data_IF_150435750977
#
_entry.id   IF_150435750977
#
_cell.length_a   1.000
_cell.length_b   1.000
_cell.length_c   1.000
_cell.angle_alpha   90.00
_cell.angle_beta   90.00
_cell.angle_gamma   90.00
#
_symmetry.space_group_name_H-M   'P 1'
#
loop_
_entity.id
_entity.type
_entity.pdbx_description
1 polymer ?
#
# COMPACT_ATOMS: atom_id res chain seq x y z
N UNK A 1 25.53 3.18 -19.19
CA UNK A 1 24.06 3.89 -18.87
C UNK A 1 23.44 3.16 -19.94
N UNK A 2 22.41 2.36 -19.97
CA UNK A 2 20.99 2.16 -20.53
C UNK A 2 20.48 3.22 -21.29
N UNK A 3 20.06 2.71 -22.47
CA UNK A 3 18.97 3.93 -22.87
C UNK A 3 17.73 4.04 -22.15
N UNK A 4 17.33 5.35 -21.93
CA UNK A 4 15.77 5.73 -20.66
C UNK A 4 14.72 4.97 -21.26
N UNK A 5 14.55 4.34 -20.68
CA UNK A 5 12.90 3.02 -21.30
C UNK A 5 11.90 4.64 -20.88
N UNK A 6 12.05 5.53 -20.34
CA UNK A 6 10.97 6.60 -20.14
C UNK A 6 10.24 7.32 -20.85
N UNK A 7 10.12 7.47 -22.36
CA UNK A 7 9.11 7.76 -23.29
C UNK A 7 8.10 7.23 -23.02
N UNK A 8 8.28 5.64 -23.50
CA UNK A 8 8.04 4.53 -23.20
C UNK A 8 7.18 4.30 -22.19
N UNK A 9 7.68 4.24 -20.84
CA UNK A 9 7.23 4.38 -19.65
C UNK A 9 5.91 5.44 -19.46
N UNK A 10 6.38 6.83 -19.70
CA UNK A 10 5.41 7.75 -20.10
C UNK A 10 4.57 7.42 -20.70
N UNK A 11 4.23 7.00 -22.00
CA UNK A 11 3.76 6.69 -22.91
C UNK A 11 2.32 5.85 -22.48
N UNK A 12 2.68 4.52 -21.66
CA UNK A 12 2.17 3.66 -20.88
C UNK A 12 1.30 4.33 -19.55
N UNK A 13 2.17 5.34 -18.47
CA UNK A 13 1.32 5.77 -17.98
C UNK A 13 0.90 6.90 -17.87
N UNK A 14 0.39 7.50 -19.05
CA UNK A 14 -0.40 8.56 -19.45
C UNK A 14 -2.11 7.90 -20.28
N UNK A 15 -1.96 6.33 -20.51
CA UNK A 15 -3.04 5.88 -20.85
C UNK A 15 -3.78 5.65 -19.44
N UNK A 16 -3.47 5.61 -18.62
CA UNK A 16 -4.24 5.69 -17.58
C UNK A 16 -4.59 6.95 -16.36
N UNK A 17 -3.88 8.10 -17.05
CA UNK A 17 -4.11 9.61 -16.86
C UNK A 17 -5.07 10.18 -17.82
N UNK A 18 -6.11 10.73 -16.93
CA UNK A 18 -7.67 11.42 -17.72
C UNK A 18 -6.72 12.40 -18.18
N UNK A 19 -8.05 13.53 -19.06
CA UNK A 19 -7.91 14.41 -19.62
C UNK A 19 -8.24 15.87 -18.60
N UNK A 20 -8.08 16.69 -19.02
CA UNK A 20 -8.71 17.75 -17.63
C UNK A 20 -10.26 17.07 -16.88
N UNK A 21 -9.92 17.69 -16.07
CA UNK A 21 -11.01 17.26 -14.44
C UNK A 21 -11.05 18.92 -13.73
N UNK A 22 -11.96 19.31 -13.52
CA UNK A 22 -12.34 20.16 -12.41
C UNK A 22 -13.66 20.35 -11.93
N UNK A 23 -13.86 19.64 -10.67
CA UNK A 23 -15.09 19.47 -9.55
C UNK A 23 -14.95 19.85 -8.66
N UNK A 24 -16.07 20.83 -7.71
CA UNK A 24 -15.83 21.45 -6.95
C UNK A 24 -15.66 20.83 -5.78
N UNK A 25 -15.87 19.68 -5.76
CA UNK A 25 -15.89 18.60 -4.40
C UNK A 25 -14.16 18.43 -4.22
N UNK A 26 -13.87 18.40 -5.36
CA UNK A 26 -12.36 18.06 -5.31
C UNK A 26 -11.14 18.92 -4.66
N UNK A 27 -10.52 18.56 -3.33
CA UNK A 27 -9.09 19.67 -3.02
C UNK A 27 -8.46 19.21 -3.81
N UNK A 28 -7.72 18.75 -4.80
CA UNK A 28 -6.88 18.96 -6.05
C UNK A 28 -7.23 19.99 -6.68
N UNK A 29 -8.55 20.50 -6.96
CA UNK A 29 -8.64 21.75 -7.66
C UNK A 29 -8.45 20.98 -9.31
N UNK A 30 -8.17 22.26 -10.25
CA UNK A 30 -8.02 21.85 -11.82
C UNK A 30 -7.09 21.04 -11.96
N UNK A 31 -7.09 19.85 -12.47
CA UNK A 31 -6.43 18.86 -13.19
C UNK A 31 -6.42 18.55 -14.66
N UNK A 32 -5.11 18.95 -14.95
CA UNK A 32 -4.50 17.81 -16.58
C UNK A 32 -4.00 17.46 -16.58
N UNK A 33 -3.61 15.68 -16.90
CA UNK A 33 -3.21 14.81 -17.41
C UNK A 33 -2.90 14.19 -15.91
N UNK A 34 -3.31 14.48 -14.77
CA UNK A 34 -2.76 14.32 -13.60
C UNK A 34 -2.00 15.00 -12.67
N UNK A 35 -1.69 16.33 -13.65
CA UNK A 35 -0.75 17.31 -12.72
C UNK A 35 -1.95 18.56 -12.21
N UNK A 36 -2.02 19.22 -10.90
CA UNK A 36 -2.90 19.83 -10.79
C UNK A 36 -2.35 21.07 -10.58
N UNK A 37 -3.10 21.84 -10.37
CA UNK A 37 -3.04 23.44 -11.08
C UNK A 37 -1.56 24.03 -9.49
N UNK A 38 -1.04 23.88 -8.24
CA UNK A 38 -0.40 23.94 -7.57
C UNK A 38 0.60 23.21 -8.26
N UNK A 39 1.09 22.09 -8.57
CA UNK A 39 2.28 21.60 -8.89
C UNK A 39 2.59 22.30 -10.41
N UNK A 40 1.67 22.89 -11.32
CA UNK A 40 2.09 23.65 -12.43
C UNK A 40 2.29 24.45 -12.12
N UNK A 41 1.71 25.60 -11.37
CA UNK A 41 2.31 26.65 -11.09
C UNK A 41 3.73 26.76 -9.98
N UNK A 42 4.15 25.70 -9.27
CA UNK A 42 5.52 25.33 -8.62
C UNK A 42 6.45 25.27 -9.58
N UNK A 43 5.94 24.63 -10.54
CA UNK A 43 6.84 24.06 -11.68
C UNK A 43 6.95 25.18 -12.75
N UNK A 44 6.32 26.30 -12.82
CA UNK A 44 6.20 27.37 -13.71
C UNK A 44 7.11 28.20 -12.90
N UNK A 45 6.78 28.63 -11.81
CA UNK A 45 7.96 29.25 -10.88
C UNK A 45 9.55 28.83 -11.07
N UNK A 46 9.28 27.74 -11.12
CA UNK A 46 10.75 27.24 -10.86
C UNK A 46 11.39 27.65 -12.08
N UNK A 47 10.83 28.27 -13.34
CA UNK A 47 11.03 28.23 -14.74
C UNK A 47 11.20 29.89 -15.19
N UNK A 48 11.06 30.25 -14.13
CA UNK A 48 10.90 31.97 -13.99
C UNK A 48 9.89 32.12 -15.22
N UNK A 49 8.90 31.39 -15.26
CA UNK A 49 7.73 31.86 -16.33
C UNK A 49 6.79 31.83 -15.72
N UNK A 50 5.24 33.06 -16.33
CA UNK A 50 4.33 33.15 -15.50
C UNK A 50 3.45 32.08 -15.43
N UNK A 51 2.75 32.28 -13.76
CA UNK A 51 1.87 30.90 -13.77
C UNK A 51 0.47 31.37 -15.00
N UNK A 52 0.20 30.38 -15.30
CA UNK A 52 -1.25 29.88 -16.32
C UNK A 52 -1.97 28.77 -15.94
N UNK A 53 -3.12 28.73 -16.17
CA UNK A 53 -3.91 27.46 -16.30
C UNK A 53 -3.12 26.24 -16.43
N UNK A 54 -3.92 25.53 -15.28
CA UNK A 54 -3.30 23.76 -15.75
C UNK A 54 -4.14 23.48 -17.31
N UNK A 55 -5.00 23.88 -17.51
CA UNK A 55 -5.70 23.86 -18.75
C UNK A 55 -5.02 24.06 -20.60
N UNK A 56 -3.82 24.80 -20.27
CA UNK A 56 -2.83 25.50 -20.75
C UNK A 56 -1.41 24.55 -20.58
N UNK A 57 -1.59 23.26 -19.99
CA UNK A 57 -0.02 22.82 -20.00
C UNK A 57 0.51 22.10 -21.19
N UNK A 58 1.37 22.07 -21.36
CA UNK A 58 2.35 22.06 -22.78
C UNK A 58 2.68 20.27 -22.45
N UNK A 59 2.96 19.91 -23.62
CA UNK A 59 3.46 18.52 -23.67
C UNK A 59 4.73 18.44 -23.43
N UNK A 60 5.57 19.29 -23.74
CA UNK A 60 6.98 19.60 -23.34
C UNK A 60 6.82 19.57 -21.92
N UNK A 61 5.99 20.90 -20.99
CA UNK A 61 6.15 21.02 -19.74
C UNK A 61 5.84 19.61 -18.95
N UNK A 62 4.56 18.85 -19.34
CA UNK A 62 4.11 17.67 -18.78
C UNK A 62 5.08 17.00 -18.97
N UNK A 63 5.66 16.22 -19.66
CA UNK A 63 7.20 15.31 -19.77
C UNK A 63 7.88 16.08 -18.71
N UNK A 64 8.46 17.27 -19.22
CA UNK A 64 9.29 17.57 -17.29
C UNK A 64 9.05 17.27 -16.15
N UNK A 65 7.44 17.89 -15.97
CA UNK A 65 7.24 17.51 -14.70
C UNK A 65 7.31 16.05 -14.19
N UNK A 66 6.99 15.27 -15.40
CA UNK A 66 6.67 14.06 -14.77
C UNK A 66 8.33 13.38 -14.84
N UNK A 67 8.94 13.70 -15.84
CA UNK A 67 10.59 13.25 -15.75
C UNK A 67 10.69 13.57 -14.20
N UNK A 68 11.02 14.87 -13.58
CA UNK A 68 11.71 15.30 -12.88
C UNK A 68 11.29 14.58 -11.39
N UNK A 69 9.77 14.39 -11.27
CA UNK A 69 9.08 14.21 -10.02
C UNK A 69 8.76 13.08 -9.71
N UNK A 70 8.61 11.97 -10.78
CA UNK A 70 8.63 10.71 -10.45
C UNK A 70 9.23 9.74 -11.16
N UNK A 71 10.12 10.26 -12.27
CA UNK A 71 10.57 9.09 -13.04
C UNK A 71 12.29 9.74 -12.42
N UNK A 72 13.04 10.51 -12.30
CA UNK A 72 14.43 11.15 -11.38
C UNK A 72 14.26 10.74 -10.18
N UNK A 73 13.03 11.32 -9.42
CA UNK A 73 12.72 10.93 -7.71
C UNK A 73 13.10 9.39 -7.90
N UNK A 74 12.64 8.69 -8.49
CA UNK A 74 13.43 7.08 -8.02
C UNK A 74 14.34 6.75 -8.59
N UNK A 75 14.70 7.56 -9.49
CA UNK A 75 16.32 7.06 -10.03
C UNK A 75 15.61 5.77 -11.33
N UNK A 76 14.62 5.71 -11.94
CA UNK A 76 14.22 4.87 -12.87
C UNK A 76 15.21 4.62 -13.96
N UNK A 77 15.95 5.30 -14.20
CA UNK A 77 17.28 5.06 -15.38
C UNK A 77 18.32 4.49 -14.80
N UNK A 78 18.34 4.14 -13.80
CA UNK A 78 19.31 3.50 -12.57
C UNK A 78 19.02 1.64 -12.32
N UNK A 79 17.63 1.73 -12.65
CA UNK A 79 16.96 0.49 -12.36
C UNK A 79 16.50 -0.30 -13.53
N UNK A 80 16.54 -1.99 -13.54
CA UNK A 80 16.42 -2.41 -14.34
C UNK A 80 15.38 -2.43 -15.24
N UNK A 81 15.46 -2.70 -16.56
CA UNK A 81 14.49 -2.89 -17.27
C UNK A 81 12.78 -3.56 -16.60
N UNK A 82 11.53 -3.02 -16.85
CA UNK A 82 10.57 -3.23 -16.57
C UNK A 82 10.41 -3.34 -14.68
N UNK A 83 11.42 -3.04 -13.89
CA UNK A 83 11.39 -2.92 -12.67
C UNK A 83 11.28 -0.94 -12.62
N UNK A 84 11.87 -0.58 -13.81
CA UNK A 84 11.95 0.98 -13.75
C UNK A 84 10.66 1.72 -14.09
N UNK A 85 9.93 0.76 -15.21
CA UNK A 85 8.31 1.33 -14.87
C UNK A 85 7.23 0.91 -13.87
N UNK A 86 7.24 -0.34 -13.50
CA UNK A 86 6.60 -0.33 -12.05
C UNK A 86 6.78 0.31 -11.23
N UNK A 87 8.12 0.96 -10.83
CA UNK A 87 8.37 1.88 -9.72
C UNK A 87 7.67 3.05 -10.46
N UNK A 88 8.39 3.67 -11.54
CA UNK A 88 8.03 4.86 -11.95
C UNK A 88 5.93 5.13 -11.89
N UNK A 89 5.15 3.72 -12.35
CA UNK A 89 3.84 3.92 -12.18
C UNK A 89 3.48 4.16 -10.86
N UNK A 90 4.11 3.43 -9.82
CA UNK A 90 3.62 3.48 -8.52
C UNK A 90 4.10 4.33 -7.90
N UNK A 91 5.28 5.39 -8.62
CA UNK A 91 5.65 6.66 -8.02
C UNK A 91 4.58 7.58 -8.44
N UNK A 92 4.09 7.92 -9.68
CA UNK A 92 2.66 8.67 -10.06
C UNK A 92 1.71 8.26 -9.52
N UNK A 93 1.55 7.02 -9.34
CA UNK A 93 0.18 6.48 -8.59
C UNK A 93 0.08 6.57 -7.09
N UNK A 94 0.51 6.68 -6.31
CA UNK A 94 0.87 6.53 -4.56
C UNK A 94 2.25 7.32 -4.19
N UNK A 95 3.17 7.84 -5.45
CA UNK A 95 3.74 8.77 -4.63
C UNK A 95 5.21 8.19 -4.24
N UNK A 96 6.63 8.63 -4.77
CA UNK A 96 8.13 8.04 -5.26
C UNK A 96 8.28 7.37 -3.80
N UNK A 97 8.12 7.79 -2.92
CA UNK A 97 8.54 7.23 -1.62
C UNK A 97 8.02 5.71 -1.53
N UNK A 98 6.41 5.68 -1.39
CA UNK A 98 6.24 4.30 -1.64
C UNK A 98 6.24 3.77 -2.31
N UNK A 99 6.23 3.92 -3.46
CA UNK A 99 6.97 2.88 -4.50
C UNK A 99 8.07 2.46 -4.47
N UNK A 100 9.18 3.30 -4.18
CA UNK A 100 10.27 2.48 -3.55
C UNK A 100 10.09 1.77 -2.44
N UNK A 101 9.23 1.71 -1.70
CA UNK A 101 9.15 1.03 -0.24
C UNK A 101 8.92 -0.26 -0.81
N UNK A 102 7.84 -0.43 -1.70
CA UNK A 102 7.22 -1.56 -2.47
C UNK A 102 8.92 -2.64 -3.08
N UNK A 103 9.60 -1.94 -3.80
CA UNK A 103 10.45 -2.43 -4.46
C UNK A 103 11.82 -2.65 -3.31
N UNK A 104 11.68 -2.33 -2.31
CA UNK A 104 12.49 -2.62 -1.26
C UNK A 104 12.16 -3.57 -0.60
N UNK A 105 11.26 -3.82 -0.15
CA UNK A 105 10.62 -5.01 0.20
C UNK A 105 10.67 -6.61 -0.22
N UNK A 106 10.63 -6.07 -1.85
CA UNK A 106 10.11 -7.10 -2.76
C UNK A 106 11.63 -7.89 -2.43
N UNK A 107 13.01 -7.18 -3.10
CA UNK A 107 13.83 -6.83 -2.80
C UNK A 107 14.87 -7.65 -1.44
N UNK A 108 13.78 -7.49 0.04
CA UNK A 108 14.19 -7.54 1.53
C UNK A 108 15.34 -6.53 1.75
N UNK A 109 15.52 -5.80 1.13
CA UNK A 109 15.99 -4.22 2.05
C UNK A 109 15.43 -3.82 2.76
N UNK A 110 16.20 -2.86 3.78
CA UNK A 110 15.35 -1.57 4.01
C UNK A 110 14.61 -1.17 3.23
N UNK A 111 13.47 -0.71 3.84
CA UNK A 111 12.43 0.09 3.18
C UNK A 111 12.23 1.54 3.80
N UNK A 112 13.43 2.24 3.28
CA UNK A 112 13.07 3.50 3.78
C UNK A 112 12.70 4.78 2.84
N UNK A 113 12.35 3.98 1.32
CA UNK A 113 11.86 4.72 0.86
C UNK A 113 12.40 5.76 0.08
N UNK A 114 13.87 5.94 -0.05
CA UNK A 114 15.10 6.64 -0.80
C UNK A 114 15.78 5.04 -1.74
N UNK A 115 16.21 5.17 -2.71
CA UNK A 115 16.96 4.51 -3.73
C UNK A 115 18.52 5.16 -3.69
N UNK A 116 18.67 4.70 -2.82
CA UNK A 116 20.17 4.33 -2.38
C UNK A 116 21.45 3.02 -2.95
N UNK A 117 22.35 3.04 -2.71
CA UNK A 117 23.46 2.33 -3.42
C UNK A 117 22.90 0.67 -2.91
N UNK A 118 22.47 0.37 -2.23
CA UNK A 118 21.77 -0.93 -1.87
C UNK A 118 20.85 -1.49 -2.44
N UNK A 119 19.75 -0.44 -2.24
CA UNK A 119 18.45 -0.90 -3.45
C UNK A 119 18.92 -0.96 -4.83
N UNK A 120 20.04 -0.31 -5.38
CA UNK A 120 20.15 -0.31 -6.84
C UNK A 120 20.75 -1.75 -7.28
N UNK A 121 21.82 -2.42 -6.11
CA UNK A 121 22.57 -2.99 -6.21
C UNK A 121 21.93 -4.62 -6.09
N UNK A 122 20.86 -4.27 -5.70
CA UNK A 122 19.94 -5.37 -4.99
C UNK A 122 19.29 -5.64 -6.31
N UNK A 123 18.25 -4.34 -6.56
CA UNK A 123 17.82 -4.61 -7.79
C UNK A 123 18.59 -5.09 -9.02
N UNK A 124 19.51 -5.03 -9.61
CA UNK A 124 20.65 -5.29 -10.59
C UNK A 124 20.66 -6.53 -10.43
N UNK A 125 21.63 -7.20 -9.52
CA UNK A 125 21.58 -8.62 -8.65
C UNK A 125 20.32 -9.40 -8.70
N UNK A 126 19.23 -8.86 -9.43
CA UNK A 126 18.12 -9.68 -8.74
C UNK A 126 17.90 -10.83 -10.42
N UNK A 127 18.22 -11.56 -10.61
CA UNK A 127 17.88 -12.78 -11.37
C UNK A 127 16.91 -13.11 -12.23
N UNK A 128 15.75 -13.24 -11.61
CA UNK A 128 14.51 -13.56 -11.49
C UNK A 128 13.20 -12.06 -11.66
N UNK A 129 13.64 -10.87 -13.08
CA UNK A 129 13.02 -9.81 -12.61
C UNK A 129 11.80 -9.72 -13.07
N UNK A 130 11.39 -10.75 -13.41
CA UNK A 130 9.67 -10.83 -13.56
C UNK A 130 8.98 -11.31 -12.11
N UNK A 131 9.49 -12.05 -11.37
CA UNK A 131 9.32 -12.43 -10.24
C UNK A 131 8.90 -11.50 -9.37
N UNK A 132 10.48 -10.28 -9.21
CA UNK A 132 10.31 -9.10 -8.68
C UNK A 132 9.16 -8.07 -9.06
N UNK A 133 8.97 -7.90 -10.46
CA UNK A 133 7.25 -6.97 -10.86
C UNK A 133 6.39 -7.58 -10.08
N UNK A 134 6.09 -9.42 -10.13
CA UNK A 134 4.91 -9.71 -9.50
C UNK A 134 4.85 -9.32 -7.95
N UNK A 135 5.97 -8.90 -7.00
CA UNK A 135 5.65 -9.04 -6.20
C UNK A 135 5.67 -7.33 -5.77
N UNK A 136 6.57 -6.45 -6.25
CA UNK A 136 6.24 -5.45 -6.18
C UNK A 136 4.57 -4.96 -6.22
N UNK A 137 3.88 -5.56 -7.37
CA UNK A 137 2.99 -5.47 -7.91
C UNK A 137 1.50 -6.07 -6.90
N UNK A 138 2.20 -7.50 -6.39
CA UNK A 138 1.09 -7.61 -4.73
C UNK A 138 1.23 -7.08 -3.91
N UNK A 139 2.19 -6.37 -3.64
CA UNK A 139 2.90 -4.99 -2.22
C UNK A 139 1.82 -4.00 -2.62
N UNK A 140 2.22 -3.83 -3.31
CA UNK A 140 1.04 -2.22 -4.36
C UNK A 140 -0.32 -2.59 -3.86
N UNK A 141 -0.96 -4.03 -4.70
CA UNK A 141 -2.29 -3.86 -4.44
C UNK A 141 -2.93 -4.37 -3.43
N UNK A 142 -2.02 -4.70 -2.46
CA UNK A 142 -2.22 -5.60 -0.62
C UNK A 142 -2.55 -3.73 -0.35
N UNK A 143 -1.22 -3.03 -0.46
CA UNK A 143 -1.78 -1.84 -0.02
C UNK A 143 -3.25 -0.75 -0.35
N UNK A 144 -3.62 -1.00 -1.86
CA UNK A 144 -4.66 -0.34 -2.59
C UNK A 144 -5.66 -1.17 -1.65
N UNK A 145 -5.70 -2.20 -1.74
CA UNK A 145 -6.62 -2.76 -1.22
C UNK A 145 -6.87 -2.21 0.50
N UNK A 146 -6.17 -2.17 1.31
CA UNK A 146 -5.88 -1.46 2.75
C UNK A 146 -7.18 -0.59 2.85
N UNK A 147 -7.39 0.43 1.56
CA UNK A 147 -7.32 1.76 2.01
C UNK A 147 -9.29 1.88 1.64
N UNK A 148 -9.96 2.75 2.66
CA UNK A 148 -11.16 2.60 2.79
C UNK A 148 -11.93 3.10 1.63
N UNK A 149 -11.39 3.93 0.77
CA UNK A 149 -11.93 4.39 -1.07
C UNK A 149 -12.02 2.98 -1.90
N UNK A 150 -11.19 2.13 -1.58
CA UNK A 150 -11.51 0.75 -2.38
C UNK A 150 -12.41 0.16 -2.74
N UNK A 151 -13.05 0.11 -2.04
CA UNK A 151 -14.99 0.20 -2.38
C UNK A 151 -15.32 0.87 -3.61
N UNK A 152 -15.22 2.21 -3.92
CA UNK A 152 -15.15 2.59 -4.95
C UNK A 152 -14.70 2.49 -6.08
N UNK A 153 -12.99 2.82 -6.02
CA UNK A 153 -12.52 3.03 -6.94
C UNK A 153 -11.16 1.47 -7.55
N UNK A 154 -11.36 0.64 -6.40
CA UNK A 154 -10.68 -0.50 -6.43
C UNK A 154 -10.65 -1.70 -7.59
N UNK A 155 -11.45 -1.26 -8.51
CA UNK A 155 -11.76 -2.40 -9.26
C UNK A 155 -10.62 -1.32 -10.65
N UNK A 156 -10.87 -0.25 -10.99
CA UNK A 156 -9.88 0.49 -11.89
C UNK A 156 -8.74 0.34 -11.14
N UNK A 157 -8.01 0.45 -10.05
CA UNK A 157 -6.86 0.59 -9.38
C UNK A 157 -6.60 -1.25 -10.08
N UNK A 158 -6.96 -1.99 -9.16
CA UNK A 158 -6.37 -3.54 -9.71
C UNK A 158 -6.68 -3.54 -10.92
N UNK A 159 -6.83 -3.07 -12.12
CA UNK A 159 -6.52 -2.82 -13.52
C UNK A 159 -5.48 -2.73 -13.97
N UNK A 160 -5.34 -1.04 -13.68
CA UNK A 160 -4.04 -0.31 -13.72
C UNK A 160 -3.27 -1.42 -13.14
N UNK A 161 -3.02 -1.71 -11.88
CA UNK A 161 -1.85 -2.64 -11.55
C UNK A 161 -1.53 -4.52 -12.69
N UNK A 162 -2.38 -5.10 -12.65
CA UNK A 162 -2.90 -5.84 -13.97
C UNK A 162 -1.82 -5.35 -15.07
N UNK A 163 -2.58 -4.28 -15.63
CA UNK A 163 -1.80 -3.92 -17.06
C UNK A 163 0.00 -3.49 -16.61
N UNK A 164 0.11 -2.87 -16.36
CA UNK A 164 1.34 -2.20 -14.92
C UNK A 164 2.54 -4.06 -14.93
N UNK A 165 1.85 -4.81 -14.54
CA UNK A 165 1.99 -5.89 -14.32
C UNK A 165 2.94 -6.53 -15.41
N UNK A 166 1.66 -6.86 -16.57
CA UNK A 166 1.95 -7.48 -17.51
C UNK A 166 3.49 -7.05 -18.45
N UNK A 167 2.56 -5.40 -18.44
CA UNK A 167 4.29 -4.87 -19.16
C UNK A 167 5.95 -4.50 -18.79
N UNK A 168 5.71 -4.74 -17.01
CA UNK A 168 6.55 -4.91 -16.56
C UNK A 168 7.32 -5.68 -16.82
N UNK A 169 6.65 -6.79 -16.77
CA UNK A 169 7.47 -8.54 -16.96
C UNK A 169 7.33 -9.00 -18.55
N UNK A 170 6.81 -8.11 -19.46
CA UNK A 170 7.32 -8.04 -21.07
C UNK A 170 8.34 -7.02 -20.96
N UNK A 171 8.25 -6.29 -20.46
CA UNK A 171 9.99 -5.34 -20.48
C UNK A 171 10.96 -6.48 -20.00
N UNK A 172 11.02 -7.02 -18.03
CA UNK A 172 11.59 -7.48 -18.11
C UNK A 172 12.38 -8.82 -18.71
N UNK A 173 10.85 -9.74 -19.40
CA UNK A 173 11.12 -10.72 -20.00
C UNK A 173 12.19 -10.31 -21.15
N UNK A 174 11.67 -9.31 -22.05
CA UNK A 174 11.90 -8.78 -23.31
C UNK A 174 13.83 -8.14 -22.86
N UNK A 175 14.19 -7.35 -21.85
CA UNK A 175 15.39 -7.24 -21.71
C UNK A 175 16.51 -8.46 -21.53
N UNK A 176 15.52 -9.64 -20.48
CA UNK A 176 16.92 -11.01 -20.59
C UNK A 176 16.42 -11.45 -22.13
N UNK A 177 15.54 -11.41 -22.71
CA UNK A 177 15.31 -12.17 -23.96
C UNK A 177 16.25 -11.16 -25.45
N UNK A 178 16.14 -10.07 -25.34
CA UNK A 178 16.67 -8.91 -26.04
C UNK A 178 18.29 -9.52 -25.73
N UNK A 179 18.48 -9.96 -24.85
CA UNK A 179 20.02 -10.49 -24.11
C UNK A 179 19.82 -12.17 -24.92
N UNK A 180 18.90 -12.40 -25.19
CA UNK A 180 18.39 -14.13 -25.55
C UNK A 180 18.18 -14.41 -27.02
N UNK A 181 17.66 -12.85 -27.71
CA UNK A 181 17.08 -13.29 -29.04
C UNK A 181 16.78 -11.77 -29.68
N UNK A 182 17.26 -11.61 -30.91
CA UNK A 182 17.43 -10.79 -31.77
C UNK A 182 16.05 -10.46 -32.67
N UNK A 183 14.87 -11.30 -32.16
CA UNK A 183 14.15 -11.96 -33.15
C UNK A 183 12.37 -11.20 -32.84
N UNK A 184 11.62 -10.72 -34.07
CA UNK A 184 10.40 -10.20 -33.52
C UNK A 184 9.03 -10.53 -34.47
N UNK A 185 7.93 -10.62 -33.26
CA UNK A 185 6.60 -10.22 -34.25
C UNK A 185 5.44 -9.42 -32.94
N UNK A 186 4.77 -8.67 -33.86
CA UNK A 186 4.29 -7.59 -33.06
C UNK A 186 2.40 -7.87 -33.08
N UNK A 187 2.13 -6.80 -31.96
CA UNK A 187 0.75 -6.59 -31.24
C UNK A 187 -0.77 -5.30 -31.60
N UNK A 188 -1.58 -5.94 -31.08
CA UNK A 188 -2.87 -4.62 -30.97
C UNK A 188 -3.23 -4.35 -29.51
N UNK A 189 -3.73 -2.98 -29.88
CA UNK A 189 -4.35 -1.75 -29.15
C UNK A 189 -5.33 -1.83 -27.73
N UNK A 190 -5.80 -0.90 -26.97
CA UNK A 190 -5.98 -0.77 -25.88
C UNK A 190 -7.22 0.81 -26.11
N UNK A 191 -8.28 0.82 -24.56
CA UNK A 191 -9.21 2.03 -24.44
C UNK A 191 -8.98 2.45 -22.82
N UNK A 192 -9.88 3.24 -22.37
CA UNK A 192 -9.43 4.30 -22.16
C UNK A 192 -9.78 4.57 -20.19
N UNK A 193 -9.02 5.54 -19.75
CA UNK A 193 -9.10 6.03 -18.28
C UNK A 193 -9.83 6.00 -16.59
N UNK A 194 -9.15 6.19 -15.47
CA UNK A 194 -9.96 6.24 -14.34
C UNK A 194 -9.09 6.71 -13.21
N UNK A 195 -9.46 7.61 -11.92
CA UNK A 195 -8.55 8.25 -11.10
C UNK A 195 -7.73 7.66 -10.19
N UNK A 196 -6.96 8.86 -9.21
CA UNK A 196 -5.72 8.59 -8.91
C UNK A 196 -6.56 8.91 -6.85
N UNK A 197 -5.29 7.72 -6.14
CA UNK A 197 -5.74 8.14 -4.74
C UNK A 197 -4.46 8.67 -4.03
N UNK A 198 -4.34 9.97 -3.03
CA UNK A 198 -3.60 10.15 -2.20
C UNK A 198 -3.57 9.43 -1.07
N UNK A 199 -1.93 9.11 -0.71
CA UNK A 199 -1.48 8.62 0.18
C UNK A 199 -1.83 8.78 1.57
N UNK A 200 -3.11 9.76 1.86
CA UNK A 200 -3.40 10.67 3.34
C UNK A 200 -4.32 10.10 3.82
N UNK A 201 -5.25 8.83 3.04
CA UNK A 201 -6.45 8.52 3.28
C UNK A 201 -6.53 7.38 4.44
N UNK A 202 -5.68 7.15 5.03
CA UNK A 202 -5.55 6.10 5.77
C UNK A 202 -6.23 5.86 6.91
N UNK A 203 -7.30 5.09 7.15
CA UNK A 203 -8.31 4.72 8.35
C UNK A 203 -7.34 4.59 9.80
N UNK A 204 -7.64 5.70 10.46
CA UNK A 204 -7.29 5.22 11.71
C UNK A 204 -7.13 3.95 11.92
N UNK A 205 -5.83 3.67 12.86
CA UNK A 205 -5.63 2.53 13.09
C UNK A 205 -7.15 2.73 14.73
N UNK A 206 -8.04 1.41 15.00
CA UNK A 206 -8.37 0.75 15.95
C UNK A 206 -7.85 1.44 17.67
N UNK A 207 -8.13 2.41 18.70
CA UNK A 207 -7.25 2.60 19.67
C UNK A 207 -6.89 1.77 20.35
N UNK A 208 -5.67 1.96 21.01
CA UNK A 208 -4.83 0.40 22.20
C UNK A 208 -6.44 0.12 22.70
N UNK A 209 -6.55 -0.52 23.15
CA UNK A 209 -6.93 -2.16 24.11
C UNK A 209 -5.52 -2.72 24.54
N UNK A 210 -4.91 -1.77 25.00
CA UNK A 210 -3.69 -2.04 26.23
C UNK A 210 -4.17 -3.39 26.69
N UNK A 211 -3.44 -4.17 26.86
CA UNK A 211 -3.39 -5.77 28.20
C UNK A 211 -4.39 -6.23 28.81
N UNK A 212 -5.79 -5.68 28.10
CA UNK A 212 -7.17 -6.53 28.73
C UNK A 212 -7.57 -7.83 28.06
N UNK A 213 -6.64 -8.48 27.16
CA UNK A 213 -7.46 -9.60 26.57
C UNK A 213 -6.98 -10.93 27.61
N UNK A 214 -5.55 -11.01 28.10
CA UNK A 214 -5.41 -12.06 28.79
C UNK A 214 -5.70 -11.85 30.17
N UNK A 215 -5.62 -10.84 31.01
CA UNK A 215 -5.70 -10.45 32.02
C UNK A 215 -7.20 -10.66 32.56
N UNK A 216 -7.94 -9.69 31.21
CA UNK A 216 -9.80 -9.93 31.86
C UNK A 216 -10.23 -11.14 31.50
N UNK A 217 -9.70 -11.93 30.55
CA UNK A 217 -10.31 -13.58 30.26
C UNK A 217 -9.88 -14.50 31.40
N UNK A 218 -8.66 -14.20 32.07
CA UNK A 218 -8.33 -15.29 33.40
C UNK A 218 -9.20 -14.47 34.46
N UNK A 219 -9.34 -12.91 34.63
CA UNK A 219 -10.46 -12.72 35.55
C UNK A 219 -11.51 -12.72 35.73
N UNK A 220 -12.19 -12.54 34.26
CA UNK A 220 -13.33 -13.33 34.09
C UNK A 220 -13.78 -15.03 34.25
N UNK A 221 -12.77 -15.94 33.65
CA UNK A 221 -12.89 -16.83 33.71
C UNK A 221 -12.82 -17.55 35.51
N UNK A 222 -12.22 -16.81 36.04
CA UNK A 222 -12.08 -16.73 37.78
C UNK A 222 -13.51 -16.35 38.43
N UNK A 223 -13.94 -15.45 38.02
CA UNK A 223 -15.14 -14.92 38.61
C UNK A 223 -16.42 -15.87 38.30
N UNK A 224 -15.94 -16.45 36.88
CA UNK A 224 -17.72 -17.20 36.81
C UNK A 224 -17.00 -18.63 37.72
N UNK A 225 -16.02 -19.01 37.53
CA UNK A 225 -15.16 -20.21 38.37
C UNK A 225 -15.71 -19.58 39.77
N UNK A 226 -15.89 -18.66 40.70
CA UNK A 226 -15.95 -18.37 41.72
C UNK A 226 -17.34 -18.24 42.02
N UNK A 227 -18.20 -17.92 41.00
CA UNK A 227 -19.70 -17.40 41.32
C UNK A 227 -20.56 -19.39 41.16
N UNK A 228 -19.84 -20.04 40.07
CA UNK A 228 -19.83 -21.39 40.11
C UNK A 228 -19.74 -21.75 41.49
N UNK A 229 -19.07 -22.10 42.19
CA UNK A 229 -18.28 -22.64 43.62
C UNK A 229 -19.25 -22.35 44.41
N UNK A 230 -20.06 -20.62 44.80
CA UNK A 230 -20.60 -20.16 45.68
C UNK A 230 -22.06 -20.83 45.85
N UNK A 231 -22.64 -20.89 44.14
CA UNK A 231 -24.00 -21.48 43.63
C UNK A 231 -24.44 -22.93 43.80
N UNK A 232 -22.89 -23.22 43.32
CA UNK A 232 -23.42 -25.01 43.74
C UNK A 232 -23.87 -25.83 44.87
N UNK A 233 -24.18 -25.50 46.27
CA UNK A 233 -24.96 -25.23 47.31
C UNK A 233 -26.41 -25.33 47.62
N UNK A 234 -26.44 -24.29 46.60
CA UNK A 234 -27.85 -23.85 46.11
C UNK A 234 -28.50 -24.78 45.44
N UNK A 235 -27.66 -25.20 44.26
CA UNK A 235 -28.13 -25.86 42.84
C UNK A 235 -28.39 -27.75 43.62
N UNK A 236 -27.58 -28.04 43.95
CA UNK A 236 -27.82 -29.33 45.13
C UNK A 236 -29.10 -29.84 45.44
N UNK A 237 -30.21 -28.58 45.33
CA UNK A 237 -31.40 -29.34 45.89
C UNK A 237 -32.80 -29.71 44.60
N UNK A 238 -32.34 -29.23 43.73
CA UNK A 238 -32.87 -29.43 42.50
C UNK A 238 -32.18 -30.23 41.73
N UNK A 239 -32.49 -30.99 40.66
CA UNK A 239 -32.06 -31.77 39.48
C UNK A 239 -32.41 -30.55 37.82
N UNK A 240 -33.88 -29.96 38.13
CA UNK A 240 -33.99 -28.76 36.91
C UNK A 240 -32.90 -27.69 37.39
N UNK A 241 -32.58 -27.01 38.32
CA UNK A 241 -31.99 -26.15 38.87
C UNK A 241 -30.27 -26.52 38.24
N UNK A 242 -29.80 -27.22 38.87
CA UNK A 242 -28.59 -27.59 38.15
C UNK A 242 -28.22 -28.10 36.68
N UNK A 243 -29.41 -28.39 35.86
CA UNK A 243 -29.41 -28.29 34.55
C UNK A 243 -29.26 -26.95 33.65
N UNK A 244 -30.08 -26.24 34.25
CA UNK A 244 -30.12 -24.46 33.96
C UNK A 244 -28.63 -23.83 34.14
N UNK A 245 -28.13 -24.27 35.39
CA UNK A 245 -27.36 -23.65 36.07
C UNK A 245 -25.76 -23.75 35.23
N UNK A 246 -25.48 -25.37 34.81
CA UNK A 246 -24.58 -25.59 33.80
C UNK A 246 -25.19 -25.16 32.65
N UNK A 247 -26.26 -25.02 31.60
CA UNK A 247 -26.57 -24.64 30.66
C UNK A 247 -26.09 -23.26 30.89
N UNK A 248 -26.07 -22.15 31.49
CA UNK A 248 -25.70 -20.66 31.75
C UNK A 248 -24.30 -20.74 32.00
N UNK A 249 -23.67 -21.80 32.53
CA UNK A 249 -21.88 -21.65 33.17
C UNK A 249 -21.28 -21.98 31.36
N UNK A 250 -22.10 -23.04 30.68
CA UNK A 250 -21.16 -23.33 29.36
C UNK A 250 -21.86 -22.30 28.49
N UNK A 251 -22.22 -21.52 28.52
CA UNK A 251 -22.86 -20.42 27.33
C UNK A 251 -21.41 -19.41 27.83
N UNK A 252 -21.86 -19.29 29.10
CA UNK A 252 -20.80 -17.79 29.64
C UNK A 252 -19.45 -18.16 28.94
N UNK A 253 -18.90 -19.92 29.45
CA UNK A 253 -17.73 -20.42 28.37
C UNK A 253 -17.36 -19.65 27.03
N UNK A 254 -18.02 -20.08 26.67
CA UNK A 254 -18.74 -20.09 25.10
C UNK A 254 -18.22 -18.12 24.16
N UNK A 255 -19.31 -17.66 25.03
CA UNK A 255 -19.02 -16.46 24.71
C UNK A 255 -17.53 -15.79 25.08
N UNK A 256 -16.86 -16.28 26.61
CA UNK A 256 -15.63 -16.25 26.44
C UNK A 256 -14.49 -16.20 25.53
N UNK A 257 -14.70 -17.47 25.16
CA UNK A 257 -13.93 -17.89 24.01
C UNK A 257 -13.99 -17.40 22.52
N UNK A 258 -15.53 -17.21 22.56
CA UNK A 258 -16.12 -16.26 21.17
C UNK A 258 -14.84 -14.83 21.20
N UNK A 259 -15.00 -14.25 22.56
CA UNK A 259 -14.66 -13.06 22.83
C UNK A 259 -13.09 -12.92 22.72
N UNK A 260 -12.42 -14.09 23.14
CA UNK A 260 -11.13 -14.19 23.04
C UNK A 260 -10.79 -14.37 21.44
N UNK A 261 -11.77 -15.40 20.52
CA UNK A 261 -11.27 -15.31 19.00
C UNK A 261 -11.52 -14.28 18.57
N UNK A 262 -12.28 -13.50 18.92
CA UNK A 262 -12.33 -12.23 18.34
C UNK A 262 -11.16 -11.15 18.28
N UNK A 263 -10.85 -11.06 19.85
CA UNK A 263 -9.81 -10.20 19.97
C UNK A 263 -8.44 -10.14 19.16
N UNK A 264 -8.21 -11.82 18.93
CA UNK A 264 -6.89 -12.46 18.58
C UNK A 264 -6.86 -12.59 17.10
N UNK A 265 -8.13 -12.13 16.43
CA UNK A 265 -8.52 -11.97 14.79
C UNK A 265 -8.11 -10.33 14.37
N UNK A 266 -8.81 -9.80 15.57
CA UNK A 266 -8.20 -8.46 15.71
C UNK A 266 -7.02 -8.16 15.47
N UNK A 267 -6.37 -8.51 16.37
CA UNK A 267 -4.64 -8.78 16.59
C UNK A 267 -4.23 -9.12 15.03
N UNK A 268 -4.35 -10.00 14.37
CA UNK A 268 -3.66 -10.70 13.68
C UNK A 268 -3.95 -9.34 12.42
N UNK A 269 -5.21 -9.21 12.21
CA UNK A 269 -5.65 -8.14 11.29
C UNK A 269 -4.99 -6.82 11.58
N UNK A 270 -4.52 -6.20 12.78
CA UNK A 270 -3.62 -5.38 12.88
C UNK A 270 -2.20 -5.41 12.45
N UNK A 271 -1.68 -6.59 12.83
CA UNK A 271 -0.38 -6.96 12.77
C UNK A 271 -0.23 -6.67 10.86
N UNK A 272 -1.26 -7.51 10.16
CA UNK A 272 -1.06 -7.68 8.73
C UNK A 272 -1.52 -6.20 8.21
N UNK A 273 -1.92 -5.59 8.77
CA UNK A 273 -2.49 -4.66 8.09
C UNK A 273 -1.14 -2.66 8.67
N UNK A 274 -0.55 -3.13 9.94
CA UNK A 274 0.04 -2.67 9.97
C UNK A 274 1.79 -2.74 9.12
N UNK A 275 1.98 -4.14 8.64
CA UNK A 275 2.99 -4.50 7.55
C UNK A 275 2.66 -3.41 6.49
N UNK A 276 1.59 -3.29 5.85
CA UNK A 276 0.90 -3.31 4.77
C UNK A 276 1.22 -1.31 4.76
N UNK A 277 1.15 -0.87 5.89
CA UNK A 277 0.98 0.54 6.12
C UNK A 277 2.17 1.11 6.81
N UNK A 278 3.25 0.90 7.14
CA UNK A 278 4.45 0.78 7.47
C UNK A 278 4.55 1.73 8.74
N UNK A 279 3.62 1.16 9.65
CA UNK A 279 3.77 1.59 11.19
C UNK A 279 3.72 1.24 11.91
N UNK A 280 5.06 -0.54 12.18
CA UNK A 280 5.35 -1.23 13.07
C UNK A 280 6.91 -0.94 13.48
N UNK A 281 7.59 0.17 12.50
CA UNK A 281 9.23 0.59 12.85
C UNK A 281 9.12 2.16 13.74
N UNK A 282 8.24 2.59 13.88
CA UNK A 282 8.14 4.06 15.05
C UNK A 282 8.10 3.15 16.53
N UNK A 283 8.14 2.09 16.79
CA UNK A 283 8.06 1.75 18.22
C UNK A 283 8.98 1.76 19.43
N UNK A 284 9.75 1.29 18.41
CA UNK A 284 11.04 1.00 19.11
C UNK A 284 12.00 2.40 19.75
N UNK A 285 11.99 3.26 19.42
CA UNK A 285 12.65 4.66 20.05
C UNK A 285 12.35 5.25 20.30
N UNK A 286 11.11 5.23 21.74
CA UNK A 286 11.09 6.35 22.29
C UNK A 286 10.82 5.98 23.85
N UNK A 287 11.28 4.66 24.14
CA UNK A 287 11.32 4.10 25.49
C UNK A 287 12.53 4.05 26.34
N UNK A 288 13.70 5.02 25.53
CA UNK A 288 14.68 5.02 26.55
C UNK A 288 15.24 6.55 27.32
N UNK A 289 14.38 7.49 27.49
CA UNK A 289 15.39 8.69 27.80
C UNK A 289 14.42 9.77 28.55
N UNK A 290 14.14 8.89 29.84
CA UNK A 290 13.81 9.95 30.95
C UNK A 290 14.35 9.27 32.37
N UNK A 291 15.06 10.32 32.90
CA UNK A 291 15.13 10.37 34.32
C UNK A 291 16.48 9.63 34.53
N UNK A 292 17.43 9.88 35.25
CA UNK A 292 17.54 9.89 36.82
C UNK A 292 18.61 11.05 37.00
N UNK A 293 18.75 11.23 38.38
CA UNK A 293 18.09 12.97 38.75
C UNK A 293 19.06 14.11 38.62
#
# INVERSE_FOLDING_TARGET
>A
MGASSFDAALARVLVHEGGYSDHPADPGGPTMQGVIQRVYDAYRTAKAAPRRSVRLLERAELVEIYRRQYWDAVRADDLPPGIDYVVFDGAVNSGPAQSLKWLQRALGVPADGAVGAVTLAAAAACADRAALVDEVCDRRLAMLKSLATFKVFGAGWSRRVADVRQAGRTWAQAAGDAAVLQVPVLPLDAGPASAKAPASSATPLPGPQAGASAAAGGLMASAVAEAARQLAPLASGSPSLSAVFTGLTLAGLVLTCLGIGAVWWADQARTRQAGVLDLAETGGLRAGARAQP
#
